data_IF_279300692005
#
_entry.id   IF_279300692005
#
_cell.length_a   1.000
_cell.length_b   1.000
_cell.length_c   1.000
_cell.angle_alpha   90.00
_cell.angle_beta   90.00
_cell.angle_gamma   90.00
#
_symmetry.space_group_name_H-M   'P 1'
#
loop_
_entity.id
_entity.type
_entity.pdbx_description
1 polymer ?
#
# COMPACT_ATOMS: atom_id res chain seq x y z
N UNK A 1 -1.96 -20.73 -1.41
CA UNK A 1 -2.79 -19.61 -2.41
C UNK A 1 -2.44 -18.43 -1.64
N UNK A 2 -2.32 -17.45 -1.95
CA UNK A 2 -2.33 -15.79 -1.04
C UNK A 2 -4.06 -15.09 -1.95
N UNK A 3 -4.39 -15.16 -0.39
CA UNK A 3 -5.73 -14.74 -0.26
C UNK A 3 -5.63 -12.54 -1.00
N UNK A 4 -6.52 -12.52 -1.26
CA UNK A 4 -7.29 -11.30 -1.30
C UNK A 4 -6.73 -10.39 -0.61
N UNK A 5 -6.17 -10.20 0.84
CA UNK A 5 -5.89 -9.88 2.05
C UNK A 5 -4.23 -9.74 1.80
N UNK A 6 -3.56 -10.66 1.54
CA UNK A 6 -2.04 -10.88 1.28
C UNK A 6 -2.08 -9.76 -0.12
N UNK A 7 -2.43 -10.15 -1.28
CA UNK A 7 -2.14 -9.22 -2.41
C UNK A 7 -2.11 -7.51 -1.64
N UNK A 8 -3.37 -7.09 -1.37
CA UNK A 8 -3.52 -6.21 -0.54
C UNK A 8 -2.32 -5.20 0.13
N UNK A 9 -2.14 -6.45 1.08
CA UNK A 9 -1.38 -5.88 2.10
C UNK A 9 0.25 -5.66 1.00
N UNK A 10 0.75 -6.72 0.17
CA UNK A 10 1.63 -6.38 -0.40
C UNK A 10 1.44 -5.00 -1.20
N UNK A 11 0.30 -4.48 -1.29
CA UNK A 11 0.62 -3.29 -2.18
C UNK A 11 0.74 -1.79 -1.37
N UNK A 12 0.06 -2.42 0.12
CA UNK A 12 0.39 -1.39 1.21
C UNK A 12 1.77 -0.86 1.52
N UNK A 13 2.36 -2.58 1.70
CA UNK A 13 4.15 -2.29 2.10
C UNK A 13 4.51 -1.48 0.92
N UNK A 14 4.38 -1.42 -0.42
CA UNK A 14 5.59 -1.03 -1.52
C UNK A 14 4.48 0.23 -1.45
N UNK A 15 3.44 0.53 -0.72
CA UNK A 15 3.50 2.11 -0.78
C UNK A 15 4.11 2.68 0.13
N UNK A 16 4.01 2.10 1.40
CA UNK A 16 4.97 2.67 2.57
C UNK A 16 6.15 2.67 2.28
N UNK A 17 6.78 1.90 0.97
CA UNK A 17 8.12 1.85 1.28
C UNK A 17 8.90 2.88 0.22
N UNK A 18 7.85 2.73 -0.48
CA UNK A 18 8.24 4.36 -1.26
C UNK A 18 7.97 5.40 -1.21
N UNK A 19 7.17 5.87 -0.05
CA UNK A 19 6.81 7.18 0.60
C UNK A 19 7.81 7.54 1.55
N UNK A 20 8.11 6.55 2.43
CA UNK A 20 9.27 6.59 3.21
C UNK A 20 10.34 6.83 2.54
N UNK A 21 11.22 5.91 1.19
CA UNK A 21 12.08 6.20 0.39
C UNK A 21 12.27 7.59 -0.29
N UNK A 22 11.33 7.92 -0.46
CA UNK A 22 10.89 9.28 -1.15
C UNK A 22 10.75 10.63 -0.02
N UNK A 23 11.21 10.36 1.51
CA UNK A 23 10.98 11.42 1.95
C UNK A 23 10.01 12.50 2.22
N UNK A 24 9.04 11.98 1.32
CA UNK A 24 8.19 12.94 1.17
C UNK A 24 6.86 12.11 0.66
N UNK A 25 5.30 12.71 0.74
CA UNK A 25 3.87 12.32 -0.01
C UNK A 25 3.57 12.06 1.52
N UNK A 26 1.98 11.70 1.00
CA UNK A 26 1.23 11.26 1.72
C UNK A 26 0.28 9.78 1.76
N UNK A 27 1.07 9.10 2.79
CA UNK A 27 0.58 7.31 2.81
C UNK A 27 -0.81 7.34 2.94
N UNK A 28 -1.80 8.19 3.12
CA UNK A 28 -3.11 8.01 3.46
C UNK A 28 -3.92 7.42 2.32
N UNK A 29 -4.05 8.06 1.00
CA UNK A 29 -4.86 7.50 -0.38
C UNK A 29 -4.49 6.34 -0.91
N UNK A 30 -3.04 5.71 -0.90
CA UNK A 30 -3.01 4.26 -1.57
C UNK A 30 -3.31 3.19 -0.25
N UNK A 31 -3.33 3.71 1.34
CA UNK A 31 -3.98 2.44 2.04
C UNK A 31 -5.42 2.44 2.05
N UNK A 32 -6.32 3.76 1.57
CA UNK A 32 -7.72 3.59 1.79
C UNK A 32 -8.16 3.01 0.94
N UNK A 33 -8.00 3.15 -0.57
CA UNK A 33 -8.05 2.92 -1.77
C UNK A 33 -7.93 0.98 -1.93
N UNK A 34 -6.61 0.77 -1.12
CA UNK A 34 -6.79 -0.53 -1.10
C UNK A 34 -7.76 -1.91 -1.58
N UNK A 35 -9.05 -1.41 -0.61
CA UNK A 35 -10.15 -2.36 -1.10
C UNK A 35 -10.95 -2.25 -1.89
N UNK A 36 -10.64 -1.36 -3.25
CA UNK A 36 -11.38 -0.81 -4.08
C UNK A 36 -10.60 -1.47 -5.17
N UNK A 37 -9.54 -1.82 -5.27
CA UNK A 37 -8.91 -2.23 -6.58
C UNK A 37 -8.81 -4.03 -6.79
#
# INVERSE_FOLDING_TARGET
MPTRNDLANAIRALAMDAVEKAKSGHPGAPMGMAEIA
#
